data_IF_609779793122
#
_entry.id   IF_609779793122
#
_cell.length_a   1.000
_cell.length_b   1.000
_cell.length_c   1.000
_cell.angle_alpha   90.00
_cell.angle_beta   90.00
_cell.angle_gamma   90.00
#
_symmetry.space_group_name_H-M   'P 1'
#
loop_
_entity.id
_entity.type
_entity.pdbx_description
1 polymer ?
#
# COMPACT_ATOMS: atom_id res chain seq x y z
N UNK A 1 -55.56 -12.88 62.81
CA UNK A 1 -57.20 -12.27 62.28
C UNK A 1 -57.03 -12.44 60.71
N UNK A 2 -56.69 -12.94 60.09
CA UNK A 2 -58.27 -13.21 59.12
C UNK A 2 -58.25 -12.19 57.92
N UNK A 3 -57.67 -12.56 56.76
CA UNK A 3 -58.78 -12.29 55.11
C UNK A 3 -57.99 -12.12 54.22
N UNK A 4 -57.87 -13.35 53.50
CA UNK A 4 -58.51 -13.90 52.32
C UNK A 4 -58.65 -13.36 51.55
N UNK A 5 -58.63 -12.91 49.94
CA UNK A 5 -58.60 -13.25 48.42
C UNK A 5 -60.05 -12.81 48.03
N UNK A 6 -59.74 -11.93 46.66
CA UNK A 6 -59.84 -13.04 45.85
C UNK A 6 -58.72 -12.55 44.34
N UNK A 7 -58.42 -13.24 43.71
CA UNK A 7 -58.53 -13.71 42.55
C UNK A 7 -59.04 -12.90 41.73
N UNK A 8 -58.53 -12.32 40.52
CA UNK A 8 -58.73 -11.91 39.30
C UNK A 8 -58.18 -12.02 37.74
N UNK A 9 -58.80 -13.14 37.11
CA UNK A 9 -58.66 -13.82 35.77
C UNK A 9 -58.46 -12.67 34.72
N UNK A 10 -57.11 -12.44 33.66
CA UNK A 10 -57.55 -11.30 32.81
C UNK A 10 -56.14 -11.92 31.65
N UNK A 11 -56.73 -13.09 31.10
CA UNK A 11 -56.74 -13.12 29.67
C UNK A 11 -55.86 -12.14 28.98
N UNK A 12 -55.12 -12.71 28.27
CA UNK A 12 -54.43 -12.73 26.39
C UNK A 12 -54.61 -11.81 25.99
N UNK A 13 -53.05 -11.27 25.57
CA UNK A 13 -52.92 -10.97 24.21
C UNK A 13 -51.41 -11.29 23.84
N UNK A 14 -51.59 -12.45 22.89
CA UNK A 14 -50.25 -13.28 22.23
C UNK A 14 -49.92 -12.01 20.98
N UNK A 15 -48.83 -11.40 21.62
CA UNK A 15 -48.29 -10.21 20.60
C UNK A 15 -46.81 -11.41 19.96
N UNK A 16 -47.21 -11.94 19.23
CA UNK A 16 -46.27 -12.82 17.86
C UNK A 16 -45.33 -11.21 17.38
N UNK A 17 -44.76 -10.89 18.38
CA UNK A 17 -43.32 -10.29 17.57
C UNK A 17 -42.92 -11.19 16.68
N UNK A 18 -42.27 -10.85 15.36
CA UNK A 18 -41.75 -11.52 14.51
C UNK A 18 -40.17 -11.01 14.62
N UNK A 19 -39.58 -12.20 15.38
CA UNK A 19 -38.23 -11.70 15.70
C UNK A 19 -37.20 -12.20 14.01
N UNK A 20 -37.02 -10.95 13.62
CA UNK A 20 -36.79 -10.96 12.37
C UNK A 20 -35.16 -11.23 12.77
N UNK A 21 -35.48 -12.38 12.48
CA UNK A 21 -33.59 -13.13 12.62
C UNK A 21 -33.01 -12.48 11.54
N UNK A 22 -31.66 -11.35 11.85
CA UNK A 22 -31.16 -10.80 11.26
C UNK A 22 -29.88 -12.52 11.14
N UNK A 23 -29.58 -12.86 10.11
CA UNK A 23 -28.39 -13.59 9.84
C UNK A 23 -27.42 -12.85 9.57
N UNK A 24 -26.16 -13.43 10.61
CA UNK A 24 -25.18 -12.54 10.77
C UNK A 24 -24.20 -12.60 9.56
N UNK A 25 -24.37 -11.72 9.04
CA UNK A 25 -23.31 -12.24 7.58
C UNK A 25 -21.53 -12.70 7.70
N UNK A 26 -21.97 -13.48 7.84
CA UNK A 26 -20.38 -14.40 7.89
C UNK A 26 -19.14 -13.20 6.87
N UNK A 27 -18.74 -12.26 7.89
CA UNK A 27 -17.57 -12.02 6.81
C UNK A 27 -16.91 -13.47 6.73
N UNK A 28 -16.55 -14.08 5.69
CA UNK A 28 -15.49 -14.99 5.38
C UNK A 28 -14.51 -13.37 5.74
N UNK A 29 -13.51 -13.43 7.08
CA UNK A 29 -12.05 -14.01 6.68
C UNK A 29 -11.60 -14.26 5.67
N UNK A 30 -10.73 -13.68 4.92
CA UNK A 30 -9.95 -14.46 4.09
C UNK A 30 -9.10 -14.63 5.39
N UNK A 31 -8.57 -16.03 5.27
CA UNK A 31 -6.97 -15.81 5.76
C UNK A 31 -5.96 -15.14 5.38
N UNK A 32 -5.43 -14.17 6.36
CA UNK A 32 -4.29 -13.31 6.64
C UNK A 32 -3.49 -14.17 6.24
N UNK A 33 -3.46 -15.30 5.10
CA UNK A 33 -1.97 -15.21 4.92
C UNK A 33 -0.92 -13.98 4.92
N UNK A 34 0.05 -14.16 5.88
CA UNK A 34 0.96 -13.43 5.65
C UNK A 34 2.12 -13.56 4.05
N UNK A 35 1.34 -13.04 4.15
CA UNK A 35 1.90 -12.49 2.70
C UNK A 35 3.10 -11.89 2.74
N UNK A 36 4.56 -12.02 2.48
CA UNK A 36 5.33 -11.21 2.69
C UNK A 36 4.96 -10.45 1.32
N UNK A 37 4.11 -9.08 1.56
CA UNK A 37 3.62 -8.03 0.84
C UNK A 37 5.53 -7.77 0.39
N UNK A 38 5.51 -8.45 -1.43
CA UNK A 38 6.86 -8.25 -2.40
C UNK A 38 6.56 -6.90 -3.16
N UNK A 39 5.47 -6.16 -2.85
CA UNK A 39 5.85 -4.46 -3.58
C UNK A 39 5.26 -3.61 -2.32
N UNK A 40 5.79 -2.32 -2.34
CA UNK A 40 6.45 -1.42 -1.70
C UNK A 40 4.49 -1.42 -1.30
N UNK A 41 4.08 -0.93 -0.21
CA UNK A 41 2.96 -0.69 0.60
C UNK A 41 2.77 0.82 0.44
N UNK A 42 1.43 1.54 1.00
CA UNK A 42 1.04 2.70 0.66
C UNK A 42 1.88 3.66 1.04
N UNK A 43 2.03 3.21 3.01
CA UNK A 43 2.71 3.77 3.38
C UNK A 43 4.30 4.01 3.32
N UNK A 44 5.19 3.09 2.81
CA UNK A 44 6.06 3.20 2.02
C UNK A 44 6.37 3.75 0.79
N UNK A 45 5.03 4.31 0.06
CA UNK A 45 5.14 5.25 -0.71
C UNK A 45 5.33 6.42 -0.89
N UNK A 46 4.47 6.70 0.10
CA UNK A 46 4.54 7.82 1.16
C UNK A 46 5.43 8.30 1.51
N UNK A 47 5.90 7.66 2.27
CA UNK A 47 7.61 7.96 2.91
C UNK A 47 8.46 8.38 2.00
N UNK A 48 8.44 7.37 0.73
CA UNK A 48 9.25 7.51 0.01
C UNK A 48 8.93 8.90 -0.51
N UNK A 49 7.95 9.39 -1.28
CA UNK A 49 7.63 10.57 -2.31
C UNK A 49 7.90 11.81 -0.80
N UNK A 50 7.56 11.63 -0.01
CA UNK A 50 7.71 12.95 1.25
C UNK A 50 8.90 13.03 1.57
N UNK A 51 9.73 12.25 1.50
CA UNK A 51 11.38 12.59 1.65
C UNK A 51 11.69 12.92 0.60
N UNK A 52 11.95 12.71 -0.86
CA UNK A 52 12.22 13.24 -2.17
C UNK A 52 11.63 14.38 -2.29
N UNK A 53 10.45 14.98 -1.91
CA UNK A 53 9.75 16.15 -1.75
C UNK A 53 11.02 17.15 -0.60
N UNK A 54 11.17 16.38 0.42
CA UNK A 54 11.21 17.34 1.33
C UNK A 54 13.09 17.59 0.88
N UNK A 55 13.68 16.87 0.04
CA UNK A 55 14.95 16.62 0.09
C UNK A 55 15.71 17.47 -1.62
N UNK A 56 14.43 17.30 -2.37
CA UNK A 56 14.98 17.91 -3.98
C UNK A 56 14.05 19.25 -4.15
N UNK A 57 12.91 19.16 -3.33
CA UNK A 57 12.00 20.07 -3.68
C UNK A 57 10.91 19.76 -4.83
N UNK A 58 9.79 20.29 -4.68
CA UNK A 58 8.77 19.73 -6.32
C UNK A 58 9.41 20.96 -7.08
N UNK A 59 9.97 20.39 -8.39
CA UNK A 59 10.54 20.88 -9.26
C UNK A 59 10.31 21.76 -9.82
N UNK A 60 10.10 22.84 -10.51
CA UNK A 60 9.42 23.60 -11.33
C UNK A 60 8.99 22.51 -12.81
N UNK A 61 7.85 22.07 -12.88
CA UNK A 61 7.76 21.17 -14.00
C UNK A 61 6.89 22.23 -15.25
N UNK A 62 7.54 22.36 -16.37
CA UNK A 62 7.33 23.28 -17.23
C UNK A 62 5.13 22.54 -17.46
N UNK A 63 4.65 23.57 -17.91
CA UNK A 63 2.96 23.06 -17.69
C UNK A 63 2.96 22.09 -19.28
N UNK A 64 3.89 22.16 -19.90
CA UNK A 64 4.12 21.49 -21.24
C UNK A 64 4.15 19.71 -20.73
N UNK A 65 5.22 19.46 -19.85
CA UNK A 65 5.80 18.24 -19.16
C UNK A 65 5.04 17.88 -18.24
N UNK A 66 4.10 18.68 -17.39
CA UNK A 66 3.36 18.46 -16.27
C UNK A 66 2.15 17.43 -16.97
N UNK A 67 1.35 17.85 -17.78
CA UNK A 67 0.31 17.33 -18.45
C UNK A 67 0.50 15.83 -19.15
N UNK A 68 2.09 15.43 -19.01
CA UNK A 68 2.39 14.26 -19.58
C UNK A 68 2.29 13.17 -18.55
N UNK A 69 2.39 13.51 -17.14
CA UNK A 69 2.75 12.53 -16.39
C UNK A 69 3.76 11.48 -15.66
N UNK A 70 4.58 12.13 -16.94
CA UNK A 70 6.40 11.54 -16.68
C UNK A 70 7.41 11.62 -15.75
N UNK A 71 6.86 12.37 -14.70
CA UNK A 71 8.08 13.04 -14.26
C UNK A 71 8.55 14.64 -14.56
N UNK A 72 7.72 15.25 -15.75
CA UNK A 72 8.78 16.20 -15.94
C UNK A 72 9.75 15.74 -16.37
N UNK A 73 10.08 15.06 -17.15
CA UNK A 73 10.97 14.16 -18.17
C UNK A 73 11.10 14.70 -19.69
N UNK A 74 11.72 15.20 -20.30
CA UNK A 74 11.57 15.32 -22.02
C UNK A 74 11.53 13.94 -22.45
N UNK A 75 10.90 13.94 -23.51
CA UNK A 75 10.47 12.27 -24.03
C UNK A 75 11.64 11.57 -23.91
N UNK A 76 12.89 11.88 -24.47
CA UNK A 76 13.62 11.07 -24.54
C UNK A 76 14.72 10.66 -23.24
N UNK A 77 14.42 10.96 -22.26
CA UNK A 77 14.93 10.80 -21.03
C UNK A 77 13.87 10.49 -19.83
N UNK A 78 12.48 10.11 -20.73
CA UNK A 78 11.78 9.75 -20.12
C UNK A 78 11.56 8.16 -19.75
N UNK A 79 12.76 7.50 -20.66
CA UNK A 79 12.54 5.77 -21.06
C UNK A 79 13.35 5.22 -20.25
N UNK A 80 12.39 4.57 -19.01
CA UNK A 80 13.61 3.86 -17.94
C UNK A 80 14.17 2.90 -18.52
N UNK A 81 15.41 2.50 -18.07
CA UNK A 81 16.16 1.20 -18.21
C UNK A 81 15.67 -0.01 -17.60
N UNK A 82 14.39 -0.16 -16.40
CA UNK A 82 14.28 -1.48 -16.44
C UNK A 82 12.87 -1.54 -16.75
N UNK A 83 12.06 -2.72 -16.39
CA UNK A 83 10.64 -3.07 -16.62
C UNK A 83 10.41 -3.81 -15.64
N UNK A 84 9.57 -3.40 -14.43
CA UNK A 84 8.77 -4.54 -13.70
C UNK A 84 8.25 -5.90 -13.83
N UNK A 85 8.42 -6.59 -13.32
CA UNK A 85 8.48 -8.17 -13.31
C UNK A 85 9.44 -8.48 -14.33
N UNK A 86 10.84 -7.79 -14.50
CA UNK A 86 11.82 -8.32 -15.31
C UNK A 86 12.92 -7.94 -14.75
N UNK A 87 14.07 -9.02 -14.86
CA UNK A 87 15.36 -8.56 -14.19
C UNK A 87 16.14 -7.36 -14.90
N UNK A 88 16.95 -7.02 -14.15
CA UNK A 88 18.07 -5.64 -14.91
C UNK A 88 18.68 -6.08 -15.78
N UNK A 89 18.98 -5.35 -16.98
CA UNK A 89 20.03 -5.40 -17.76
C UNK A 89 21.54 -5.88 -17.53
N UNK A 90 22.29 -6.46 -18.07
CA UNK A 90 23.74 -6.74 -17.70
C UNK A 90 23.89 -5.00 -17.92
N UNK A 91 24.78 -4.38 -16.67
CA UNK A 91 25.88 -3.59 -16.82
C UNK A 91 24.83 -2.46 -16.11
N UNK A 92 23.37 -2.31 -15.68
CA UNK A 92 22.79 -1.46 -14.93
C UNK A 92 23.58 -1.14 -13.85
N UNK A 93 24.19 0.03 -12.98
CA UNK A 93 24.17 0.18 -11.59
C UNK A 93 23.10 0.80 -11.14
N UNK A 94 22.50 -0.08 -10.14
CA UNK A 94 21.80 0.50 -8.96
C UNK A 94 22.47 1.62 -7.77
N UNK A 95 21.69 2.31 -7.64
CA UNK A 95 22.25 3.40 -6.44
C UNK A 95 21.69 2.92 -5.37
N UNK A 96 22.49 3.26 -3.94
CA UNK A 96 22.46 2.83 -3.18
C UNK A 96 20.92 3.85 -2.49
N UNK A 97 20.31 3.32 -1.48
CA UNK A 97 19.73 4.42 -0.44
C UNK A 97 19.81 5.12 0.00
N UNK A 98 19.56 6.20 0.30
CA UNK A 98 19.52 7.21 1.43
C UNK A 98 19.90 6.76 2.69
N UNK A 99 20.11 6.94 4.17
CA UNK A 99 20.44 6.17 5.48
C UNK A 99 19.00 6.75 5.63
N UNK A 100 18.45 7.95 5.38
CA UNK A 100 17.35 8.56 6.35
C UNK A 100 15.99 8.03 5.21
N UNK A 101 16.27 7.81 4.65
CA UNK A 101 15.19 7.12 3.27
C UNK A 101 14.49 5.43 3.68
N UNK A 102 16.13 5.04 3.81
CA UNK A 102 15.85 3.70 4.24
C UNK A 102 15.14 3.39 6.17
N UNK A 103 15.80 4.47 6.90
CA UNK A 103 15.32 4.48 8.31
C UNK A 103 13.60 4.67 8.16
N UNK A 104 12.84 5.39 7.34
CA UNK A 104 11.89 5.70 7.19
C UNK A 104 10.81 4.51 5.98
N UNK A 105 11.50 4.03 5.16
CA UNK A 105 10.54 2.73 4.86
C UNK A 105 10.41 1.69 5.68
N UNK A 106 11.44 1.13 6.28
CA UNK A 106 12.02 0.15 6.68
C UNK A 106 12.63 -0.63 6.29
N UNK A 107 13.20 -1.57 6.48
CA UNK A 107 14.03 -2.87 5.75
C UNK A 107 13.61 -3.44 4.84
N UNK A 108 14.27 -3.78 4.04
CA UNK A 108 13.76 -4.54 2.51
C UNK A 108 13.64 -6.15 3.29
N UNK A 109 12.34 -6.92 2.79
CA UNK A 109 12.15 -7.91 3.43
C UNK A 109 13.54 -9.09 3.12
N UNK A 110 13.12 -9.94 3.66
CA UNK A 110 14.01 -10.82 3.61
C UNK A 110 14.46 -11.38 1.90
N UNK A 111 15.22 -11.85 1.21
CA UNK A 111 16.00 -11.88 -0.25
C UNK A 111 15.28 -10.68 -1.14
N UNK A 112 15.08 -9.41 -0.68
CA UNK A 112 15.07 -8.43 -1.56
C UNK A 112 16.15 -7.13 -0.99
N UNK A 113 16.01 -6.30 -2.02
CA UNK A 113 17.04 -4.72 -1.83
C UNK A 113 16.04 -3.80 -1.79
N UNK A 114 16.16 -2.54 -1.48
CA UNK A 114 16.21 -1.58 -2.23
C UNK A 114 17.12 -0.80 -3.02
N UNK A 115 16.94 0.21 -3.93
CA UNK A 115 17.86 0.81 -4.56
C UNK A 115 17.15 1.87 -5.61
N UNK A 116 17.94 2.52 -5.79
CA UNK A 116 17.87 3.86 -6.70
C UNK A 116 17.98 3.55 -8.30
N UNK A 117 17.44 3.89 -9.07
CA UNK A 117 17.66 3.26 -10.67
C UNK A 117 16.57 4.85 -11.39
N UNK A 118 17.03 5.05 -12.29
CA UNK A 118 16.96 6.13 -13.35
C UNK A 118 15.81 7.47 -12.06
N UNK A 119 15.99 7.49 -11.21
CA UNK A 119 15.29 8.32 -10.57
C UNK A 119 14.13 7.80 -9.49
N UNK A 120 14.03 6.60 -10.29
CA UNK A 120 13.18 5.75 -9.18
C UNK A 120 13.64 5.08 -7.87
N UNK A 121 13.19 4.72 -7.05
CA UNK A 121 13.01 3.70 -5.99
C UNK A 121 12.39 2.17 -6.68
N UNK A 122 13.16 1.29 -6.32
CA UNK A 122 13.10 -0.01 -7.07
C UNK A 122 13.03 -0.77 -5.87
N UNK A 123 12.68 -1.74 -5.93
CA UNK A 123 12.79 -3.17 -5.45
C UNK A 123 12.97 -4.20 -5.96
N UNK A 124 14.44 -5.23 -5.54
CA UNK A 124 15.17 -5.86 -6.63
C UNK A 124 15.02 -7.09 -5.32
N UNK A 125 14.89 -8.47 -6.21
CA UNK A 125 15.00 -9.63 -5.79
C UNK A 125 16.78 -10.34 -5.52
N UNK A 126 17.30 -9.93 -4.40
CA UNK A 126 18.61 -10.37 -4.15
C UNK A 126 18.84 -11.72 -5.40
N UNK A 127 19.76 -11.71 -6.16
CA UNK A 127 20.34 -12.95 -6.60
C UNK A 127 20.06 -12.85 -8.47
N UNK A 128 19.08 -12.55 -8.39
CA UNK A 128 18.15 -12.43 -10.05
C UNK A 128 18.79 -10.70 -10.36
N UNK A 129 18.36 -9.99 -9.49
CA UNK A 129 18.04 -8.66 -9.88
C UNK A 129 16.63 -8.38 -10.53
N UNK A 130 16.00 -9.38 -10.38
CA UNK A 130 14.27 -9.17 -10.72
C UNK A 130 14.07 -7.79 -10.19
N UNK A 131 13.67 -6.52 -10.89
CA UNK A 131 12.85 -5.81 -10.62
C UNK A 131 11.15 -6.12 -10.03
N UNK A 132 10.99 -6.07 -8.61
CA UNK A 132 9.26 -6.77 -8.20
C UNK A 132 8.64 -5.73 -7.96
N UNK A 133 8.87 -4.60 -7.90
CA UNK A 133 8.06 -3.25 -8.08
C UNK A 133 9.22 -1.69 -7.98
N UNK A 134 8.32 -0.74 -7.99
CA UNK A 134 9.07 0.58 -8.40
C UNK A 134 7.78 1.75 -7.99
N UNK A 135 8.44 2.68 -7.14
CA UNK A 135 8.32 3.80 -7.16
C UNK A 135 8.91 4.67 -8.11
N UNK A 136 7.85 5.33 -8.46
CA UNK A 136 8.27 6.53 -10.51
C UNK A 136 8.65 7.49 -9.82
N UNK A 137 9.25 8.27 -10.12
CA UNK A 137 9.53 9.72 -10.30
C UNK A 137 9.67 10.59 -8.86
N UNK A 138 10.84 10.10 -7.96
CA UNK A 138 11.43 10.50 -7.06
C UNK A 138 12.43 11.41 -7.26
N UNK A 139 13.08 11.41 -7.94
CA UNK A 139 14.40 12.03 -8.35
C UNK A 139 14.14 12.75 -9.46
N UNK A 140 14.31 14.01 -9.45
CA UNK A 140 13.88 14.96 -10.88
C UNK A 140 14.96 16.27 -10.35
#
# INVERSE_FOLDING_TARGET
MRRLVPFALALSLVGSTALSAQKPKKQKGKPQETQVTVVFVDTQRDAARSYFVEHHGRGNCPPGLAKKNNGCLPPGQAKKRYVVGQPLPRGIVVGDLPGDLSVRIGPAPAGYRYGILDGDLVKLAVGTLLVVDAIDGLVR
#
